data_IF_647627821645
#
_entry.id   IF_647627821645
#
_cell.length_a   1.000
_cell.length_b   1.000
_cell.length_c   1.000
_cell.angle_alpha   90.00
_cell.angle_beta   90.00
_cell.angle_gamma   90.00
#
_symmetry.space_group_name_H-M   'P 1'
#
loop_
_entity.id
_entity.type
_entity.pdbx_description
1 polymer ?
#
# COMPACT_ATOMS: atom_id res chain seq x y z
N UNK A 1 -6.25 -11.09 11.88
CA UNK A 1 -4.98 -10.76 12.35
C UNK A 1 -4.29 -10.36 11.14
N UNK A 2 -3.54 -8.87 11.56
CA UNK A 2 -2.59 -8.35 10.77
C UNK A 2 -1.14 -9.12 10.70
N UNK A 3 -0.79 -9.45 9.29
CA UNK A 3 0.64 -10.12 8.44
C UNK A 3 1.61 -9.79 7.77
N UNK A 4 2.19 -9.88 7.38
CA UNK A 4 2.89 -9.57 6.11
C UNK A 4 2.55 -9.67 4.70
N UNK A 5 1.40 -10.93 4.28
CA UNK A 5 0.60 -11.53 3.77
C UNK A 5 -0.67 -10.69 3.97
N UNK A 6 -0.52 -9.76 4.66
CA UNK A 6 -2.03 -8.95 4.91
C UNK A 6 -3.28 -9.39 5.88
N UNK A 7 -4.47 -8.73 6.15
CA UNK A 7 -5.28 -8.68 7.08
C UNK A 7 -5.74 -10.28 6.77
N UNK A 8 -5.79 -11.15 7.61
CA UNK A 8 -6.09 -12.18 7.24
C UNK A 8 -7.33 -12.68 8.24
N UNK A 9 -8.39 -13.65 6.96
CA UNK A 9 -9.41 -13.53 7.49
C UNK A 9 -9.70 -15.00 7.37
N UNK A 10 -10.35 -16.11 8.37
CA UNK A 10 -10.74 -17.19 8.58
C UNK A 10 -11.93 -17.46 7.31
N UNK A 11 -12.17 -18.18 6.65
CA UNK A 11 -13.20 -18.32 5.35
C UNK A 11 -14.26 -18.74 6.22
N UNK A 12 -14.21 -19.88 7.83
CA UNK A 12 -15.11 -20.08 8.26
C UNK A 12 -16.26 -18.97 9.21
N UNK A 13 -15.49 -17.65 9.36
CA UNK A 13 -15.66 -16.83 9.97
C UNK A 13 -16.62 -15.94 9.16
N UNK A 14 -16.70 -16.38 7.98
CA UNK A 14 -17.64 -15.43 6.75
C UNK A 14 -18.18 -15.92 6.33
N UNK A 15 -19.71 -15.45 5.64
CA UNK A 15 -20.46 -15.28 5.10
C UNK A 15 -20.47 -15.63 3.74
N UNK A 16 -21.23 -16.38 2.68
CA UNK A 16 -21.11 -16.68 1.42
C UNK A 16 -21.07 -15.14 0.80
N UNK A 17 -22.24 -13.93 0.74
CA UNK A 17 -22.37 -12.79 0.81
C UNK A 17 -20.93 -11.75 0.55
N UNK A 18 -20.36 -12.08 2.11
CA UNK A 18 -19.41 -11.24 2.40
C UNK A 18 -18.03 -11.99 1.69
N UNK A 19 -17.95 -12.97 0.83
CA UNK A 19 -16.52 -13.67 0.13
C UNK A 19 -16.93 -13.47 -1.02
N UNK A 20 -18.54 -13.06 -1.32
CA UNK A 20 -18.40 -12.91 -3.30
C UNK A 20 -18.36 -10.97 -3.17
N UNK A 21 -19.07 -10.26 -2.13
CA UNK A 21 -18.32 -8.68 -1.82
C UNK A 21 -17.04 -8.82 -2.11
N UNK A 22 -15.97 -9.31 -1.37
CA UNK A 22 -14.84 -9.51 -1.06
C UNK A 22 -13.87 -9.36 -2.72
N UNK A 23 -14.59 -10.75 -2.97
CA UNK A 23 -13.70 -11.11 -4.37
C UNK A 23 -14.06 -9.88 -5.46
N UNK A 24 -15.59 -9.18 -5.27
CA UNK A 24 -15.49 -8.14 -6.36
C UNK A 24 -15.02 -7.17 -5.96
N UNK A 25 -14.73 -6.79 -5.09
CA UNK A 25 -14.12 -5.65 -4.36
C UNK A 25 -12.70 -5.34 -4.89
N UNK A 26 -11.77 -6.52 -4.45
CA UNK A 26 -10.42 -6.94 -4.76
C UNK A 26 -10.11 -7.54 -6.09
N UNK A 27 -11.16 -7.78 -6.79
CA UNK A 27 -10.63 -8.02 -8.61
C UNK A 27 -10.67 -6.87 -9.19
N UNK A 28 -9.42 -6.32 -9.56
CA UNK A 28 -8.91 -5.26 -10.57
C UNK A 28 -9.13 -5.83 -12.22
N UNK A 29 -10.55 -4.95 -12.46
CA UNK A 29 -10.24 -4.88 -14.35
C UNK A 29 -9.91 -3.58 -14.61
N UNK A 30 -9.09 -3.84 -15.91
CA UNK A 30 -8.12 -2.98 -16.80
C UNK A 30 -9.61 -2.33 -17.74
N UNK A 31 -9.59 -1.36 -17.13
CA UNK A 31 -10.35 -0.26 -18.56
C UNK A 31 -9.89 -0.43 -19.72
N UNK A 32 -10.49 -1.54 -20.80
CA UNK A 32 -10.67 -1.56 -21.82
C UNK A 32 -10.87 0.10 -22.64
N UNK A 33 -10.05 0.17 -23.39
CA UNK A 33 -10.03 1.49 -24.18
C UNK A 33 -11.48 0.85 -25.45
N UNK A 34 -12.71 1.22 -25.18
CA UNK A 34 -13.66 0.29 -26.26
C UNK A 34 -12.99 0.91 -27.69
N UNK A 35 -12.82 -0.33 -28.43
CA UNK A 35 -12.52 -0.37 -30.24
C UNK A 35 -11.19 -0.58 -30.25
N UNK A 36 -10.04 -0.91 -29.28
CA UNK A 36 -9.09 -1.70 -29.28
C UNK A 36 -8.66 -2.79 -28.63
N UNK A 37 -9.41 -4.14 -29.19
CA UNK A 37 -8.87 -5.44 -28.90
C UNK A 37 -9.56 -6.09 -29.85
N UNK A 38 -9.38 -7.95 -29.86
CA UNK A 38 -9.96 -9.09 -30.75
C UNK A 38 -10.87 -8.77 -30.38
N UNK A 39 -12.54 -8.95 -30.81
CA UNK A 39 -13.76 -8.95 -30.62
C UNK A 39 -14.01 -10.43 -30.11
N UNK A 40 -14.32 -10.60 -28.64
CA UNK A 40 -14.32 -12.07 -28.08
C UNK A 40 -13.40 -12.32 -26.40
N UNK A 41 -12.55 -11.29 -26.46
CA UNK A 41 -11.68 -11.27 -25.63
C UNK A 41 -12.15 -11.07 -24.05
N UNK A 42 -12.56 -11.58 -23.00
CA UNK A 42 -12.90 -11.48 -21.84
C UNK A 42 -11.67 -10.74 -21.01
N UNK A 43 -12.14 -9.47 -20.67
CA UNK A 43 -11.31 -8.75 -19.64
C UNK A 43 -10.10 -9.46 -18.73
N UNK A 44 -8.73 -9.47 -18.32
CA UNK A 44 -8.16 -10.28 -17.62
C UNK A 44 -7.96 -9.80 -16.27
N UNK A 45 -8.85 -10.15 -15.04
CA UNK A 45 -9.05 -10.02 -14.35
C UNK A 45 -7.66 -10.45 -13.14
N UNK A 46 -7.23 -9.49 -12.33
CA UNK A 46 -6.39 -9.15 -11.72
C UNK A 46 -7.07 -9.63 -9.71
N UNK A 47 -7.08 -10.29 -9.36
CA UNK A 47 -6.79 -10.52 -7.81
C UNK A 47 -6.10 -9.89 -6.93
N UNK A 48 -6.72 -9.39 -6.09
CA UNK A 48 -5.28 -7.99 -5.41
C UNK A 48 -5.81 -8.48 -4.12
N UNK A 49 -6.27 -10.09 -3.42
CA UNK A 49 -5.97 -10.86 -2.28
C UNK A 49 -5.10 -12.18 -3.04
N UNK A 50 -5.00 -12.86 -1.75
CA UNK A 50 -4.67 -14.26 -1.54
C UNK A 50 -5.23 -15.13 -0.71
N UNK A 51 -5.72 -16.39 -1.76
CA UNK A 51 -6.64 -17.49 -1.17
C UNK A 51 -5.84 -18.67 -0.78
N UNK A 52 -6.08 -18.97 0.34
CA UNK A 52 -5.24 -20.41 0.83
C UNK A 52 -6.67 -21.57 0.85
N UNK A 53 -6.48 -22.79 1.38
CA UNK A 53 -7.84 -23.69 1.98
C UNK A 53 -8.24 -23.06 3.14
N UNK A 54 -7.86 -22.35 4.20
CA UNK A 54 -8.71 -22.15 5.38
C UNK A 54 -8.92 -20.29 5.08
N UNK A 55 -8.16 -19.54 4.69
CA UNK A 55 -8.40 -18.01 4.94
C UNK A 55 -8.05 -17.46 3.76
N UNK A 56 -8.48 -15.69 3.35
CA UNK A 56 -8.41 -15.06 2.73
C UNK A 56 -7.26 -14.13 3.47
N UNK A 57 -6.44 -13.36 2.29
CA UNK A 57 -5.40 -12.39 3.16
C UNK A 57 -5.65 -11.13 2.31
N UNK A 58 -6.18 -10.08 2.63
CA UNK A 58 -6.35 -8.94 1.82
C UNK A 58 -5.72 -7.65 2.64
N UNK A 59 -5.62 -6.69 1.58
CA UNK A 59 -4.70 -5.44 1.55
C UNK A 59 -5.56 -4.93 3.06
N UNK A 60 -4.35 -4.88 3.80
CA UNK A 60 -4.52 -3.83 5.12
C UNK A 60 -5.87 -3.10 5.73
N UNK A 61 -5.70 -2.34 4.87
CA UNK A 61 -6.83 -0.90 4.49
C UNK A 61 -8.15 -1.47 4.20
N UNK A 62 -8.30 -2.53 3.27
CA UNK A 62 -9.84 -2.78 3.38
C UNK A 62 -10.24 -3.56 4.53
N UNK A 63 -9.31 -4.49 5.08
CA UNK A 63 -9.57 -5.38 5.95
C UNK A 63 -9.84 -4.43 6.95
N UNK A 64 -8.78 -3.65 7.72
CA UNK A 64 -9.11 -2.59 8.74
C UNK A 64 -10.63 -2.18 8.05
N UNK A 65 -11.31 -1.37 7.39
CA UNK A 65 -12.37 -0.63 6.85
C UNK A 65 -13.29 -1.67 6.77
N UNK A 66 -13.38 -2.70 6.47
CA UNK A 66 -14.68 -3.87 6.02
C UNK A 66 -14.98 -4.46 7.58
N UNK A 67 -13.54 -5.08 8.26
CA UNK A 67 -13.66 -5.98 9.18
C UNK A 67 -13.47 -5.89 10.45
N UNK A 68 -12.99 -4.41 11.06
CA UNK A 68 -12.59 -3.73 11.76
C UNK A 68 -11.15 -4.19 12.83
N UNK A 69 -10.58 -3.44 13.20
CA UNK A 69 -9.25 -3.98 13.88
C UNK A 69 -9.17 -5.18 13.84
N UNK A 70 -7.64 -5.91 13.52
CA UNK A 70 -7.34 -7.03 13.83
C UNK A 70 -6.97 -6.95 15.50
N UNK A 71 -7.72 -8.17 15.46
CA UNK A 71 -7.52 -9.01 17.08
C UNK A 71 -5.97 -9.19 17.80
N UNK A 72 -4.77 -9.08 16.58
CA UNK A 72 -3.33 -9.62 16.25
C UNK A 72 -3.00 -9.04 15.48
N UNK A 73 -1.45 -8.34 16.08
CA UNK A 73 -0.91 -7.18 14.94
C UNK A 73 0.35 -8.58 14.73
N UNK A 74 0.51 -8.63 13.89
CA UNK A 74 1.84 -9.25 14.24
C UNK A 74 2.92 -9.10 12.52
N UNK A 75 2.61 -7.44 12.24
CA UNK A 75 3.56 -6.88 11.45
C UNK A 75 4.81 -6.51 12.13
N UNK A 76 6.33 -6.58 12.00
CA UNK A 76 7.18 -6.81 12.18
C UNK A 76 7.77 -5.07 11.98
N UNK A 77 7.87 -4.44 12.98
CA UNK A 77 8.42 -2.75 12.08
C UNK A 77 9.63 -2.32 11.47
N UNK A 78 10.19 -3.66 11.38
CA UNK A 78 11.31 -3.50 10.18
C UNK A 78 13.06 -3.79 10.97
N UNK A 79 14.01 -3.55 10.10
CA UNK A 79 15.08 -3.42 11.03
C UNK A 79 15.57 -2.13 10.95
N UNK A 80 15.89 -2.12 12.56
CA UNK A 80 16.33 -0.22 12.41
C UNK A 80 17.72 -0.26 11.13
N UNK A 81 17.96 1.49 11.27
CA UNK A 81 18.69 1.84 10.35
C UNK A 81 19.28 3.38 10.80
N UNK A 82 20.65 2.97 10.91
CA UNK A 82 21.24 5.33 11.84
C UNK A 82 21.60 5.71 10.55
N UNK A 83 20.23 6.65 9.86
CA UNK A 83 20.44 7.72 8.96
C UNK A 83 19.68 9.00 10.03
N UNK A 84 20.24 10.32 9.01
CA UNK A 84 19.88 11.34 9.21
C UNK A 84 19.61 11.97 8.07
N UNK A 85 18.25 13.22 8.01
CA UNK A 85 18.11 13.49 7.24
C UNK A 85 18.97 14.70 6.60
N UNK A 86 19.83 14.48 5.69
CA UNK A 86 20.51 15.83 5.50
C UNK A 86 19.95 16.90 4.32
N UNK A 87 19.09 17.65 5.00
CA UNK A 87 18.44 18.71 3.96
C UNK A 87 16.94 19.48 4.70
N UNK A 88 16.45 20.28 4.08
CA UNK A 88 15.17 20.69 4.55
C UNK A 88 14.07 20.85 3.90
N UNK A 89 12.90 20.63 4.59
CA UNK A 89 11.89 20.45 4.63
C UNK A 89 10.96 21.88 3.92
N UNK A 90 10.33 22.20 2.95
CA UNK A 90 9.67 23.19 2.68
C UNK A 90 8.35 23.32 4.03
N UNK A 91 7.96 24.29 4.25
CA UNK A 91 6.99 25.33 5.14
C UNK A 91 5.94 23.73 4.65
N UNK A 92 5.27 23.69 3.58
CA UNK A 92 4.31 23.30 3.17
C UNK A 92 4.44 21.63 3.58
N UNK A 93 5.50 21.00 3.50
CA UNK A 93 6.03 19.87 3.62
C UNK A 93 6.09 19.08 5.50
N UNK A 94 6.19 20.33 6.20
CA UNK A 94 6.35 20.12 7.54
C UNK A 94 4.87 19.33 8.32
N UNK A 95 3.77 19.84 7.98
CA UNK A 95 2.27 19.28 8.21
C UNK A 95 1.91 17.93 7.72
N UNK A 96 2.58 17.65 6.42
CA UNK A 96 2.30 16.43 6.28
C UNK A 96 3.20 15.63 6.06
N UNK A 97 4.43 15.49 6.82
CA UNK A 97 4.98 14.47 7.51
C UNK A 97 4.76 14.99 8.55
N UNK A 98 4.23 15.20 9.61
CA UNK A 98 3.63 15.30 10.99
C UNK A 98 2.64 14.27 10.71
N UNK A 99 1.47 14.97 10.23
CA UNK A 99 0.86 14.00 9.92
C UNK A 99 0.95 12.29 9.81
N UNK A 100 1.95 12.39 8.41
CA UNK A 100 2.42 10.49 7.99
C UNK A 100 2.67 10.13 9.07
N UNK A 101 3.35 10.75 10.07
CA UNK A 101 4.42 9.75 11.14
C UNK A 101 3.60 9.51 12.52
N UNK A 102 2.60 10.58 12.61
CA UNK A 102 1.23 10.69 13.44
C UNK A 102 0.29 9.17 13.35
N UNK A 103 0.36 9.00 11.85
CA UNK A 103 -0.46 8.16 11.61
C UNK A 103 0.36 6.13 11.40
N UNK A 104 1.15 6.40 12.46
CA UNK A 104 2.29 5.26 12.18
C UNK A 104 2.15 5.21 10.61
N UNK A 105 2.90 5.86 10.11
CA UNK A 105 3.01 5.42 8.79
C UNK A 105 2.57 4.67 7.80
N UNK A 106 1.56 4.72 7.74
CA UNK A 106 0.55 4.34 6.54
C UNK A 106 -0.25 5.36 5.76
N UNK A 107 -0.04 5.22 4.68
CA UNK A 107 -1.25 6.59 3.58
C UNK A 107 -0.64 6.82 2.41
N UNK A 108 -1.63 7.85 1.97
CA UNK A 108 -1.10 7.82 0.83
C UNK A 108 -0.67 9.29 0.51
N UNK A 109 0.38 10.09 0.01
CA UNK A 109 0.78 11.37 -0.13
C UNK A 109 0.55 11.94 -1.36
N UNK A 110 -0.39 12.79 -1.65
CA UNK A 110 -0.69 13.64 -3.03
C UNK A 110 -0.61 14.69 -2.98
N UNK A 111 0.94 14.90 -3.55
CA UNK A 111 1.73 16.29 -3.57
C UNK A 111 1.40 16.80 -5.35
N UNK A 112 1.49 18.22 -6.10
CA UNK A 112 1.66 18.73 -7.20
C UNK A 112 2.70 18.29 -7.69
N UNK A 113 2.68 18.25 -9.39
CA UNK A 113 4.73 18.00 -9.68
C UNK A 113 5.09 19.30 -8.88
N UNK A 114 6.12 19.03 -8.70
CA UNK A 114 7.56 19.95 -8.25
C UNK A 114 7.39 19.72 -6.90
N UNK A 115 6.52 19.33 -6.09
CA UNK A 115 5.86 19.80 -4.52
C UNK A 115 7.06 18.72 -3.53
N UNK A 116 8.13 18.56 -4.42
CA UNK A 116 9.32 17.66 -3.41
C UNK A 116 8.57 16.30 -2.81
N UNK A 117 8.02 15.60 -3.61
CA UNK A 117 7.74 14.07 -3.19
C UNK A 117 9.11 13.20 -2.73
N UNK A 118 10.36 13.47 -3.47
CA UNK A 118 11.03 12.45 -3.06
C UNK A 118 11.70 12.82 -1.89
N UNK A 119 12.29 14.18 -2.04
CA UNK A 119 12.46 14.31 -0.74
C UNK A 119 11.59 14.63 0.84
N UNK A 120 10.24 14.66 0.69
CA UNK A 120 9.60 14.72 1.78
C UNK A 120 9.30 13.30 2.05
N UNK A 121 9.54 11.91 0.89
CA UNK A 121 9.66 10.96 1.47
C UNK A 121 11.38 10.18 2.01
N UNK A 122 11.95 10.93 1.88
CA UNK A 122 13.64 10.63 2.06
C UNK A 122 13.74 11.28 3.58
N UNK A 123 12.80 12.69 3.88
CA UNK A 123 13.07 13.08 5.45
C UNK A 123 12.12 12.11 6.40
N UNK A 124 10.68 11.47 5.62
CA UNK A 124 10.20 10.54 6.46
C UNK A 124 11.25 9.07 6.52
N UNK A 125 11.64 8.84 5.50
CA UNK A 125 12.49 7.48 6.04
C UNK A 125 13.65 7.97 7.09
N UNK A 126 13.99 9.09 7.11
CA UNK A 126 15.03 9.34 7.95
C UNK A 126 14.50 9.26 9.53
N UNK A 127 13.24 9.93 9.14
CA UNK A 127 12.40 9.85 10.98
C UNK A 127 12.08 8.78 11.62
N UNK A 128 11.54 7.53 10.46
CA UNK A 128 11.51 6.60 10.72
C UNK A 128 12.39 5.39 11.62
N UNK A 129 13.68 5.83 11.25
CA UNK A 129 14.86 5.19 11.00
C UNK A 129 15.06 3.68 10.67
N UNK A 130 14.02 2.90 9.87
CA UNK A 130 13.72 1.48 9.35
C UNK A 130 14.20 1.13 8.20
N UNK A 131 14.94 0.23 7.68
CA UNK A 131 15.30 -0.24 6.23
C UNK A 131 14.04 -0.18 5.60
N UNK A 132 14.05 0.67 4.48
CA UNK A 132 12.96 1.29 4.06
C UNK A 132 13.50 0.55 2.01
N UNK A 133 12.54 0.00 1.70
CA UNK A 133 12.55 -0.59 0.42
C UNK A 133 11.72 0.62 -0.62
N UNK A 134 12.19 1.30 -1.61
CA UNK A 134 11.40 1.67 -2.60
C UNK A 134 11.06 1.37 -3.67
N UNK A 135 9.79 1.26 -4.06
CA UNK A 135 9.22 0.70 -5.21
C UNK A 135 8.46 1.58 -5.96
N UNK A 136 9.55 2.04 -7.94
CA UNK A 136 9.46 2.22 -8.88
C UNK A 136 8.83 1.46 -10.35
N UNK A 137 8.46 2.26 -11.29
CA UNK A 137 8.06 1.45 -12.41
C UNK A 137 8.53 1.68 -13.91
N UNK A 138 9.73 2.64 -12.90
CA UNK A 138 10.40 3.48 -14.17
C UNK A 138 11.77 3.42 -13.94
N UNK A 139 12.70 3.39 -14.57
CA UNK A 139 14.53 2.98 -14.56
C UNK A 139 14.70 4.88 -14.12
N UNK A 140 14.38 5.08 -15.08
CA UNK A 140 14.94 6.88 -14.68
C UNK A 140 13.87 7.53 -13.15
N UNK A 141 13.05 7.00 -12.57
CA UNK A 141 12.66 7.07 -11.30
C UNK A 141 13.97 6.73 -10.41
N UNK A 142 14.55 5.26 -10.73
CA UNK A 142 15.11 4.70 -9.66
C UNK A 142 16.76 5.06 -10.00
N UNK A 143 16.73 6.37 -10.96
CA UNK A 143 18.17 6.69 -10.58
C UNK A 143 17.83 8.08 -9.85
N UNK A 144 16.72 8.83 -9.97
CA UNK A 144 16.54 10.01 -9.13
C UNK A 144 16.28 9.28 -8.26
N UNK A 145 15.65 8.37 -7.29
CA UNK A 145 16.15 7.79 -5.98
C UNK A 145 17.59 7.46 -5.59
N UNK A 146 18.68 6.92 -6.17
CA UNK A 146 19.86 6.91 -6.15
C UNK A 146 20.37 8.13 -5.68
N UNK A 147 20.37 8.98 -6.55
CA UNK A 147 20.98 10.05 -6.97
C UNK A 147 20.45 11.51 -5.91
#
# INVERSE_FOLDING_TARGET
>A
MLSRQGYKLKKDDLSEQQIQQLKKDLTAKPNMVQGFGPPNQKPVQYPIYLESNSSYYVPRFYGVKTFGQPKKDNLDDGLPIDIEFQGSLRSEQLPIQKLYLDQQGGGIISLKCGGGKTVLALSIIASLKRKTIVLVHKDFLMTQWRD
#
